data_IF_296034291207
#
_entry.id   IF_296034291207
#
_cell.length_a   1.000
_cell.length_b   1.000
_cell.length_c   1.000
_cell.angle_alpha   90.00
_cell.angle_beta   90.00
_cell.angle_gamma   90.00
#
_symmetry.space_group_name_H-M   'P 1'
#
loop_
_entity.id
_entity.type
_entity.pdbx_description
1 polymer ?
#
# COMPACT_ATOMS: atom_id res chain seq x y z
N UNK A 1 -15.65 0.02 -18.98
CA UNK A 1 -14.26 -0.14 -18.46
C UNK A 1 -13.58 0.63 -17.34
N UNK A 2 -13.13 0.77 -16.01
CA UNK A 2 -12.57 1.82 -15.54
C UNK A 2 -11.39 2.03 -16.10
N UNK A 3 -11.01 3.53 -16.12
CA UNK A 3 -9.79 4.19 -16.19
C UNK A 3 -8.83 4.54 -14.93
N UNK A 4 -8.23 3.26 -14.68
CA UNK A 4 -7.39 3.92 -13.19
C UNK A 4 -6.03 4.05 -14.14
N UNK A 5 -5.45 5.59 -13.01
CA UNK A 5 -3.97 6.11 -13.77
C UNK A 5 -3.37 5.45 -12.43
N UNK A 6 -2.13 5.45 -12.93
CA UNK A 6 -0.94 5.52 -11.78
C UNK A 6 -0.46 6.54 -11.98
N UNK A 7 -0.20 7.19 -10.70
CA UNK A 7 0.52 8.62 -10.30
C UNK A 7 1.61 8.10 -8.98
N UNK A 8 2.35 8.47 -9.93
CA UNK A 8 4.13 7.82 -9.45
C UNK A 8 4.71 9.67 -8.88
N UNK A 9 4.82 9.96 -7.23
CA UNK A 9 5.02 11.54 -7.10
C UNK A 9 6.77 11.04 -7.09
N UNK A 10 7.26 12.66 -7.34
CA UNK A 10 8.54 12.60 -7.12
C UNK A 10 8.79 13.16 -5.62
N UNK A 11 10.16 12.67 -4.92
CA UNK A 11 10.31 13.16 -3.67
C UNK A 11 9.82 14.65 -3.33
N UNK A 12 9.50 15.74 -3.77
CA UNK A 12 9.15 16.62 -3.62
C UNK A 12 7.82 17.12 -4.01
N UNK A 13 7.23 16.32 -4.26
CA UNK A 13 5.73 16.30 -4.52
C UNK A 13 5.07 15.61 -3.41
N UNK A 14 3.61 15.90 -3.52
CA UNK A 14 2.75 15.50 -2.34
C UNK A 14 1.23 14.94 -2.72
N UNK A 15 1.12 14.17 -2.07
CA UNK A 15 -0.66 13.84 -2.49
C UNK A 15 -1.35 14.72 -2.90
N UNK A 16 -1.82 15.56 -2.55
CA UNK A 16 -2.62 16.87 -3.02
C UNK A 16 -1.70 17.56 -4.48
N UNK A 17 -1.32 17.31 -4.65
CA UNK A 17 -0.49 17.33 -6.63
C UNK A 17 -1.30 16.74 -7.07
N UNK A 18 -1.16 15.69 -6.82
CA UNK A 18 -1.78 14.39 -8.07
C UNK A 18 -3.60 15.02 -8.12
N UNK A 19 -3.78 15.37 -9.44
CA UNK A 19 -5.12 16.01 -9.83
C UNK A 19 -6.43 15.72 -9.45
N UNK A 20 -6.64 14.12 -9.37
CA UNK A 20 -7.67 13.28 -8.87
C UNK A 20 -7.30 13.41 -7.01
N UNK A 21 -6.73 13.96 -6.47
CA UNK A 21 -7.07 14.22 -4.82
C UNK A 21 -6.03 15.45 -4.76
N UNK A 22 -6.24 16.62 -5.34
CA UNK A 22 -6.34 17.67 -4.74
C UNK A 22 -7.06 18.86 -4.10
N UNK A 23 -8.73 18.15 -4.41
CA UNK A 23 -9.47 18.40 -3.28
C UNK A 23 -9.29 18.10 -2.47
N UNK A 24 -8.43 17.15 -1.54
CA UNK A 24 -8.43 16.39 -0.34
C UNK A 24 -8.05 17.41 0.56
N UNK A 25 -8.99 17.69 1.93
CA UNK A 25 -9.01 18.43 3.09
C UNK A 25 -8.70 17.53 4.40
N UNK A 26 -8.32 17.99 5.65
CA UNK A 26 -7.33 19.30 5.14
C UNK A 26 -5.63 18.90 4.63
N UNK A 27 -5.37 20.07 3.29
CA UNK A 27 -4.31 20.03 2.60
C UNK A 27 -3.17 19.30 3.13
N UNK A 28 -2.62 19.75 4.10
CA UNK A 28 -1.67 19.31 5.20
C UNK A 28 -1.43 18.20 5.66
N UNK A 29 -2.78 17.62 6.20
CA UNK A 29 -2.80 16.37 6.91
C UNK A 29 -2.29 15.41 5.41
N UNK A 30 -2.76 15.86 4.59
CA UNK A 30 -3.23 14.46 3.58
C UNK A 30 -1.53 14.52 3.12
N UNK A 31 -0.97 15.78 2.73
CA UNK A 31 0.83 15.72 2.29
C UNK A 31 1.15 15.39 3.35
N UNK A 32 0.95 14.78 4.68
CA UNK A 32 2.01 14.50 5.62
C UNK A 32 1.32 12.77 5.88
N UNK A 33 0.03 12.27 5.70
CA UNK A 33 -1.05 11.25 5.91
C UNK A 33 -0.08 9.86 5.00
N UNK A 34 0.09 10.34 3.97
CA UNK A 34 0.09 9.55 2.42
C UNK A 34 0.68 9.60 1.48
N UNK A 35 1.70 8.79 1.19
CA UNK A 35 2.61 8.74 0.47
C UNK A 35 2.36 7.77 -1.03
N UNK A 36 1.32 6.93 -0.54
CA UNK A 36 -0.32 5.84 -1.23
C UNK A 36 -1.19 6.06 -1.33
N UNK A 37 -1.99 6.15 -1.70
CA UNK A 37 -3.70 5.80 -2.05
C UNK A 37 -4.10 5.33 -3.03
N UNK A 38 -5.20 4.34 -2.82
CA UNK A 38 -6.20 3.43 -3.87
C UNK A 38 -6.98 4.42 -4.26
N UNK A 39 -6.52 3.84 -5.93
CA UNK A 39 -8.19 4.18 -6.31
C UNK A 39 -9.78 3.53 -6.12
N UNK A 40 -10.40 5.13 -5.96
CA UNK A 40 -12.30 4.69 -5.86
C UNK A 40 -12.24 5.12 -7.31
N UNK A 41 -14.20 4.72 -7.45
CA UNK A 41 -14.74 5.26 -8.73
C UNK A 41 -14.45 6.99 -8.80
N UNK A 42 -14.80 8.07 -7.84
CA UNK A 42 -14.64 9.33 -7.25
C UNK A 42 -13.06 9.51 -7.48
N UNK A 43 -12.34 8.93 -7.29
CA UNK A 43 -10.77 8.95 -7.61
C UNK A 43 -9.67 7.69 -8.14
N UNK A 44 -10.18 7.80 -9.70
CA UNK A 44 -9.36 6.53 -10.17
C UNK A 44 -8.04 6.78 -10.58
N UNK A 45 -7.17 7.27 -9.47
CA UNK A 45 -5.79 7.77 -9.19
C UNK A 45 -5.26 6.46 -8.17
N UNK A 46 -4.22 5.39 -8.43
CA UNK A 46 -3.55 4.46 -7.86
C UNK A 46 -1.96 5.56 -7.59
N UNK A 47 -1.50 5.48 -6.46
CA UNK A 47 -0.54 6.62 -6.31
C UNK A 47 0.38 5.92 -5.44
N UNK A 48 1.55 6.75 -5.53
CA UNK A 48 2.53 6.15 -4.70
C UNK A 48 4.20 7.39 -5.04
N UNK A 49 4.72 7.25 -3.74
CA UNK A 49 6.27 8.24 -3.95
C UNK A 49 7.32 7.13 -4.63
N UNK A 50 8.12 8.02 -5.66
CA UNK A 50 9.25 7.15 -6.55
C UNK A 50 10.05 7.08 -5.15
N UNK A 51 10.07 7.81 -3.85
CA UNK A 51 10.99 7.18 -2.98
C UNK A 51 11.08 5.47 -2.72
N UNK A 52 9.76 4.75 -2.95
CA UNK A 52 9.47 3.55 -1.80
C UNK A 52 10.15 3.16 -3.33
N UNK A 53 9.47 3.35 -4.85
CA UNK A 53 10.05 2.52 -5.78
C UNK A 53 11.43 2.35 -6.20
N UNK A 54 11.80 3.28 -5.84
CA UNK A 54 13.58 3.23 -5.89
C UNK A 54 14.07 3.10 -4.45
N UNK A 55 13.83 3.02 -3.73
CA UNK A 55 14.21 2.95 -2.55
C UNK A 55 15.28 4.38 -1.84
N UNK A 56 15.12 5.04 -1.69
CA UNK A 56 15.78 6.34 -1.41
C UNK A 56 15.64 6.01 -0.03
N UNK A 57 16.78 6.98 0.67
CA UNK A 57 17.02 7.37 2.01
C UNK A 57 15.81 8.05 2.49
N UNK A 58 15.49 7.68 3.47
CA UNK A 58 14.12 8.18 4.67
C UNK A 58 12.93 7.75 3.94
N UNK A 59 12.56 6.26 3.07
CA UNK A 59 11.49 6.45 2.74
C UNK A 59 10.43 6.00 3.47
N UNK A 60 9.31 6.73 4.03
CA UNK A 60 8.11 6.23 4.88
C UNK A 60 8.03 4.87 5.10
N UNK A 61 7.83 3.70 3.64
CA UNK A 61 7.12 2.37 3.29
C UNK A 61 8.55 1.97 3.15
N UNK A 62 10.01 1.58 3.65
CA UNK A 62 11.06 1.21 3.43
C UNK A 62 11.34 -0.26 3.50
N UNK A 63 10.68 -1.05 4.42
CA UNK A 63 10.11 -2.05 4.25
C UNK A 63 9.22 -3.08 3.54
N UNK A 64 8.01 -2.08 2.55
CA UNK A 64 7.44 -2.72 2.28
C UNK A 64 7.08 -1.94 0.67
N UNK A 65 6.35 -2.36 -0.14
CA UNK A 65 6.19 -1.57 -1.49
C UNK A 65 4.15 -1.38 -1.31
N UNK A 66 4.49 0.06 -1.01
CA UNK A 66 2.85 0.72 -1.21
C UNK A 66 2.30 1.30 -2.45
N UNK A 67 2.97 0.73 -3.34
CA UNK A 67 2.10 0.50 -4.92
C UNK A 67 1.33 -0.45 -4.56
N UNK A 68 1.95 -1.63 -4.28
CA UNK A 68 1.35 -3.07 -4.60
C UNK A 68 0.24 -2.66 -3.80
N UNK A 69 0.55 -2.29 -2.05
CA UNK A 69 -1.13 -2.13 -1.22
C UNK A 69 -2.09 -1.43 -2.22
N UNK A 70 -1.39 -0.03 -2.46
CA UNK A 70 -2.68 0.94 -3.31
C UNK A 70 -3.37 0.43 -4.68
N UNK A 71 -2.59 -0.56 -5.09
CA UNK A 71 -3.12 -1.49 -6.52
C UNK A 71 -3.94 -2.55 -5.97
N UNK A 72 -3.63 -3.35 -4.93
CA UNK A 72 -4.88 -4.04 -4.52
C UNK A 72 -5.74 -3.56 -3.71
N UNK A 73 -6.34 -2.41 -3.56
CA UNK A 73 -7.44 -1.38 -3.48
C UNK A 73 -7.95 -1.37 -4.82
N UNK A 74 -7.05 -0.73 -5.52
CA UNK A 74 -8.01 -0.63 -7.26
C UNK A 74 -8.39 -1.93 -7.90
N UNK A 75 -7.85 -2.99 -7.71
CA UNK A 75 -8.41 -4.50 -8.03
C UNK A 75 -9.45 -4.80 -7.41
N UNK A 76 -9.44 -4.18 -6.06
CA UNK A 76 -10.75 -4.67 -5.32
C UNK A 76 -11.86 -3.93 -5.96
N UNK A 77 -11.59 -2.26 -5.78
CA UNK A 77 -12.99 -1.37 -5.93
C UNK A 77 -13.07 -0.93 -7.03
N UNK A 78 -12.17 -1.44 -8.45
CA UNK A 78 -12.44 -0.42 -9.32
C UNK A 78 -12.64 -2.09 -10.54
N UNK A 79 -12.10 -3.23 -10.34
CA UNK A 79 -12.29 -3.95 -10.73
C UNK A 79 -12.77 -5.33 -10.71
N UNK A 80 -12.73 -5.89 -9.36
CA UNK A 80 -13.82 -7.02 -8.67
C UNK A 80 -15.11 -6.84 -8.41
N UNK A 81 -15.12 -5.47 -8.21
CA UNK A 81 -16.44 -5.46 -7.41
C UNK A 81 -17.68 -5.15 -8.51
N UNK A 82 -16.70 -4.68 -10.11
CA UNK A 82 -17.53 -4.91 -11.34
C UNK A 82 -17.75 -6.34 -11.95
N UNK A 83 -16.83 -7.42 -12.00
CA UNK A 83 -15.81 -8.43 -12.58
C UNK A 83 -16.55 -9.95 -11.55
N UNK A 84 -16.96 -9.38 -10.35
CA UNK A 84 -17.05 -10.41 -9.71
C UNK A 84 -18.16 -9.74 -8.34
N UNK A 85 -19.12 -9.54 -8.28
CA UNK A 85 -20.20 -8.56 -7.58
C UNK A 85 -19.92 -9.73 -6.22
N UNK A 86 -19.70 -11.09 -6.53
CA UNK A 86 -19.67 -11.89 -4.73
C UNK A 86 -18.19 -11.55 -4.10
N UNK A 87 -17.33 -11.53 -4.63
CA UNK A 87 -15.94 -11.33 -4.26
C UNK A 87 -16.06 -10.19 -2.86
N UNK A 88 -16.85 -9.33 -3.14
CA UNK A 88 -16.25 -7.91 -1.65
C UNK A 88 -17.26 -8.53 -0.36
N UNK A 89 -18.77 -9.49 -0.53
CA UNK A 89 -19.54 -10.15 0.39
C UNK A 89 -18.55 -11.44 0.92
N UNK A 90 -17.70 -12.61 0.17
CA UNK A 90 -16.76 -13.27 0.29
C UNK A 90 -15.57 -12.50 1.09
N UNK A 91 -14.82 -11.87 0.89
CA UNK A 91 -13.60 -10.96 1.75
C UNK A 91 -14.08 -10.40 2.53
N UNK A 92 -15.17 -9.81 3.18
CA UNK A 92 -15.73 -9.46 4.54
C UNK A 92 -16.36 -10.80 5.72
N UNK A 93 -17.09 -11.63 4.62
CA UNK A 93 -16.91 -12.83 5.22
C UNK A 93 -15.89 -13.26 5.93
N UNK A 94 -14.76 -13.74 5.32
CA UNK A 94 -13.37 -14.00 5.77
C UNK A 94 -12.38 -13.01 7.07
N UNK A 95 -13.06 -11.83 6.93
CA UNK A 95 -12.25 -10.67 7.74
C UNK A 95 -13.10 -10.78 8.86
N UNK A 96 -14.05 -10.99 8.71
CA UNK A 96 -14.93 -10.76 10.12
C UNK A 96 -14.74 -12.26 11.02
N UNK A 97 -14.90 -13.68 10.01
CA UNK A 97 -13.82 -14.86 11.24
C UNK A 97 -12.79 -14.47 11.30
N UNK A 98 -11.80 -14.51 10.80
CA UNK A 98 -10.34 -13.57 11.26
C UNK A 98 -10.25 -12.64 12.62
N UNK A 99 -11.33 -11.94 12.65
CA UNK A 99 -11.36 -10.82 13.77
C UNK A 99 -11.62 -11.73 14.91
N UNK A 100 -13.22 -12.64 14.57
CA UNK A 100 -13.40 -13.35 15.86
C UNK A 100 -12.54 -14.32 16.46
N UNK A 101 -11.33 -14.66 15.53
CA UNK A 101 -10.63 -16.30 15.88
C UNK A 101 -9.85 -15.23 16.41
N UNK A 102 -9.46 -13.95 16.43
CA UNK A 102 -8.31 -12.86 17.24
C UNK A 102 -7.05 -12.74 16.73
N UNK A 103 -7.15 -13.22 15.33
CA UNK A 103 -6.47 -13.02 13.92
C UNK A 103 -6.21 -11.25 13.91
N UNK A 104 -4.64 -10.79 13.05
CA UNK A 104 -5.11 -9.58 13.00
C UNK A 104 -5.12 -8.49 14.40
N UNK A 105 -5.56 -8.68 15.24
CA UNK A 105 -5.88 -7.78 16.47
C UNK A 105 -5.07 -7.06 16.66
N UNK A 106 -4.94 -5.62 16.31
CA UNK A 106 -4.98 -4.12 16.46
C UNK A 106 -3.88 -4.02 15.63
N UNK A 107 -3.83 -4.84 14.58
CA UNK A 107 -2.84 -4.45 13.19
C UNK A 107 -3.62 -3.88 12.31
N UNK A 108 -2.73 -3.59 11.80
CA UNK A 108 -3.43 -2.60 10.54
C UNK A 108 -4.40 -3.67 9.16
N UNK A 109 -4.32 -4.90 9.18
CA UNK A 109 -5.15 -5.56 8.27
C UNK A 109 -6.26 -5.97 8.88
N UNK A 110 -6.29 -5.44 10.01
CA UNK A 110 -7.60 -6.26 11.19
C UNK A 110 -8.50 -4.42 11.27
N UNK A 111 -8.20 -3.52 10.42
CA UNK A 111 -8.93 -2.24 10.56
C UNK A 111 -10.52 -2.58 9.80
N UNK A 112 -10.23 -3.06 8.66
CA UNK A 112 -11.39 -3.56 8.02
C UNK A 112 -11.05 -4.31 6.60
N UNK A 113 -12.28 -4.64 5.82
CA UNK A 113 -11.93 -5.81 5.22
C UNK A 113 -10.55 -5.33 4.10
N UNK A 114 -11.15 -4.02 3.81
CA UNK A 114 -10.10 -3.23 2.23
C UNK A 114 -8.76 -3.92 2.99
N UNK A 115 -8.41 -2.63 4.12
CA UNK A 115 -7.09 -3.35 4.42
C UNK A 115 -6.83 -4.33 4.62
N UNK A 116 -7.29 -5.63 5.32
CA UNK A 116 -7.25 -6.83 5.49
C UNK A 116 -6.31 -7.72 3.74
N UNK A 117 -7.44 -6.97 2.97
CA UNK A 117 -7.05 -7.78 1.31
C UNK A 117 -5.88 -7.12 1.07
N UNK A 118 -5.66 -5.77 1.44
CA UNK A 118 -4.43 -5.06 0.26
C UNK A 118 -2.85 -5.39 1.28
N UNK A 119 -3.07 -5.94 2.33
CA UNK A 119 -2.02 -6.37 3.96
C UNK A 119 -1.93 -7.62 2.94
N UNK A 120 -3.24 -8.50 2.76
CA UNK A 120 -2.70 -9.95 2.20
C UNK A 120 -2.47 -9.74 0.88
N UNK A 121 -2.33 -9.25 0.16
CA UNK A 121 -1.62 -8.78 -1.03
C UNK A 121 -0.09 -8.69 -1.00
N UNK A 122 0.11 -7.39 -0.05
CA UNK A 122 1.24 -7.23 0.17
C UNK A 122 2.06 -8.57 0.43
N UNK A 123 1.60 -9.47 1.82
CA UNK A 123 2.40 -10.47 1.57
C UNK A 123 2.69 -11.63 1.13
N UNK A 124 1.23 -11.62 0.29
CA UNK A 124 1.35 -12.70 -1.20
C UNK A 124 2.72 -12.38 -1.90
N UNK A 125 2.96 -11.48 -1.83
CA UNK A 125 3.96 -10.92 -2.86
C UNK A 125 5.59 -10.47 -2.01
N UNK A 126 5.49 -11.26 -1.02
CA UNK A 126 6.58 -10.91 0.07
C UNK A 126 7.48 -9.42 0.20
N UNK A 127 6.16 -8.64 0.60
CA UNK A 127 6.36 -7.09 0.52
C UNK A 127 5.78 -6.22 1.62
N UNK A 128 5.57 -7.14 2.53
CA UNK A 128 4.72 -6.35 3.69
C UNK A 128 5.66 -6.40 4.98
N UNK A 129 5.14 -5.13 5.76
CA UNK A 129 5.93 -5.29 7.24
C UNK A 129 5.75 -5.93 7.56
N UNK A 130 6.88 -6.06 8.87
CA UNK A 130 6.55 -7.00 9.98
C UNK A 130 7.07 -6.65 11.04
N UNK A 131 6.92 -7.09 12.13
CA UNK A 131 6.68 -6.95 13.32
C UNK A 131 6.67 -5.45 14.40
N UNK A 132 6.08 -4.56 13.71
CA UNK A 132 6.43 -3.19 14.37
C UNK A 132 4.52 -3.11 15.00
N UNK A 133 3.96 -1.76 15.20
CA UNK A 133 2.85 -1.43 15.57
C UNK A 133 2.07 -1.80 15.48
N UNK A 134 1.77 -1.23 13.88
CA UNK A 134 0.84 -1.98 12.42
C UNK A 134 1.00 -3.19 11.92
N UNK A 135 2.11 -3.82 12.32
CA UNK A 135 2.18 -5.22 11.61
C UNK A 135 2.56 -6.34 12.42
N UNK A 136 2.28 -7.48 12.21
CA UNK A 136 2.85 -8.64 13.10
C UNK A 136 4.08 -9.33 11.81
N UNK A 137 4.02 -10.56 12.14
CA UNK A 137 5.20 -11.51 11.57
C UNK A 137 4.80 -11.88 10.18
N UNK A 138 3.32 -11.23 9.44
CA UNK A 138 2.91 -12.36 8.02
C UNK A 138 3.68 -11.25 7.20
N UNK A 139 5.00 -11.54 6.55
CA UNK A 139 5.15 -10.79 5.39
C UNK A 139 5.27 -11.32 4.28
N UNK A 140 5.18 -12.58 4.27
CA UNK A 140 5.46 -13.33 2.88
C UNK A 140 4.17 -14.85 2.77
N UNK A 141 4.35 -14.64 1.70
CA UNK A 141 3.24 -15.98 1.24
C UNK A 141 2.97 -16.89 1.88
N UNK A 142 4.34 -17.44 2.20
CA UNK A 142 4.09 -18.71 3.23
C UNK A 142 3.17 -19.07 4.67
N UNK A 143 3.74 -17.80 5.24
CA UNK A 143 3.21 -17.28 6.38
C UNK A 143 1.73 -17.13 6.47
N UNK A 144 1.48 -15.90 5.62
CA UNK A 144 -0.43 -15.23 5.14
C UNK A 144 -1.02 -17.09 5.06
N UNK A 145 -0.05 -18.09 3.90
CA UNK A 145 -1.37 -19.35 3.62
C UNK A 145 -0.95 -20.26 5.40
N UNK A 146 -0.02 -20.38 6.04
CA UNK A 146 -0.34 -20.57 7.51
C UNK A 146 -1.07 -20.19 8.80
N UNK A 147 -1.20 -18.66 8.61
CA UNK A 147 -2.01 -17.93 9.63
C UNK A 147 -2.81 -17.36 9.45
N UNK A 148 -3.14 -16.88 8.21
CA UNK A 148 -4.69 -16.90 7.61
C UNK A 148 -5.15 -17.48 6.27
N UNK A 149 -5.15 -19.10 6.56
CA UNK A 149 -5.39 -19.45 4.83
C UNK A 149 -6.93 -19.24 4.00
N UNK A 150 -7.84 -18.35 5.00
CA UNK A 150 -9.22 -17.82 3.92
C UNK A 150 -8.39 -16.71 3.37
N UNK A 151 -7.86 -15.65 3.45
CA UNK A 151 -7.18 -14.44 3.07
C UNK A 151 -6.26 -15.11 1.69
N UNK A 152 -5.24 -16.07 2.34
CA UNK A 152 -4.19 -16.29 1.23
C UNK A 152 -5.49 -16.81 0.36
N UNK A 153 -6.41 -17.60 0.58
CA UNK A 153 -7.20 -18.48 -0.84
C UNK A 153 -7.81 -17.21 -1.36
N UNK A 154 -8.25 -16.58 -0.88
CA UNK A 154 -8.96 -15.05 -1.74
C UNK A 154 -7.84 -14.80 -2.57
N UNK A 155 -6.43 -14.29 -2.31
CA UNK A 155 -5.52 -13.32 -2.83
C UNK A 155 -5.02 -14.47 -4.08
N UNK A 156 -5.17 -15.60 -3.83
CA UNK A 156 -4.55 -16.79 -4.79
C UNK A 156 -5.23 -16.43 -6.04
N UNK A 157 -7.16 -16.66 -5.74
CA UNK A 157 -8.01 -16.41 -6.63
C UNK A 157 -7.74 -15.32 -7.67
N UNK A 158 -7.66 -14.61 -7.07
CA UNK A 158 -7.43 -12.74 -7.81
C UNK A 158 -5.92 -13.09 -8.51
N UNK A 159 -5.04 -13.19 -7.72
CA UNK A 159 -3.26 -13.55 -8.62
C UNK A 159 -2.46 -14.23 -9.07
N UNK A 160 -3.39 -15.61 -8.71
CA UNK A 160 -2.76 -17.46 -9.29
C UNK A 160 -1.85 -17.67 -8.06
N UNK A 161 -1.04 -18.23 -8.28
CA UNK A 161 0.07 -18.87 -8.06
C UNK A 161 1.58 -18.75 -8.83
N UNK A 162 1.69 -17.87 -9.33
CA UNK A 162 2.89 -17.71 -10.12
C UNK A 162 4.23 -17.55 -9.41
N UNK A 163 5.21 -17.65 -9.51
CA UNK A 163 6.47 -17.56 -8.94
C UNK A 163 7.28 -16.44 -8.77
N UNK A 164 6.49 -15.18 -8.98
CA UNK A 164 7.22 -13.78 -9.19
C UNK A 164 6.87 -13.47 -7.65
N UNK A 165 7.66 -13.00 -7.22
CA UNK A 165 7.65 -12.30 -6.13
C UNK A 165 8.30 -10.69 -5.81
N UNK A 166 8.01 -9.70 -5.09
CA UNK A 166 8.68 -8.67 -5.37
C UNK A 166 10.25 -8.61 -4.67
N UNK A 167 10.97 -7.75 -5.30
CA UNK A 167 12.42 -7.80 -4.47
C UNK A 167 12.47 -6.28 -4.34
N UNK A 168 12.93 -5.69 -3.39
CA UNK A 168 12.83 -4.48 -2.81
C UNK A 168 14.43 -4.24 -3.83
N UNK A 169 14.38 -2.61 -4.02
CA UNK A 169 15.76 -2.05 -5.07
C UNK A 169 16.58 -1.81 -4.89
N UNK A 170 17.08 -2.41 -3.39
CA UNK A 170 18.28 -2.62 -2.83
C UNK A 170 18.84 -4.28 -3.24
N UNK A 171 18.23 -4.77 -3.33
CA UNK A 171 18.44 -6.17 -3.60
C UNK A 171 18.27 -6.71 -4.93
N UNK A 172 17.90 -5.92 -6.15
CA UNK A 172 17.60 -5.73 -7.53
C UNK A 172 18.84 -6.36 -7.87
N UNK A 173 19.23 -7.04 -8.90
CA UNK A 173 20.03 -7.05 -10.51
C UNK A 173 20.70 -5.64 -10.67
N UNK A 174 21.99 -5.35 -10.47
CA UNK A 174 22.40 -3.91 -10.90
C UNK A 174 22.12 -3.69 -12.37
N UNK A 175 22.09 -4.65 -13.19
CA UNK A 175 21.55 -4.53 -14.37
C UNK A 175 20.24 -4.68 -14.87
N UNK A 176 19.51 -4.79 -14.37
CA UNK A 176 17.65 -4.50 -14.57
C UNK A 176 18.21 -3.32 -15.17
N UNK A 177 17.13 -3.78 -16.53
CA UNK A 177 16.91 -2.28 -17.55
C UNK A 177 16.41 -1.27 -17.20
N UNK A 178 15.43 -1.45 -16.40
CA UNK A 178 14.91 -0.07 -15.82
C UNK A 178 15.35 0.78 -14.77
N UNK A 179 16.59 -0.15 -14.04
CA UNK A 179 17.37 0.85 -13.58
C UNK A 179 18.62 1.41 -13.95
N UNK A 180 18.70 1.19 -15.70
CA UNK A 180 19.94 1.64 -16.24
C UNK A 180 20.12 2.96 -16.30
N UNK A 181 21.46 3.44 -15.26
CA UNK A 181 21.74 4.77 -15.49
C UNK A 181 21.28 5.52 -13.82
N UNK A 182 20.66 4.30 -13.41
CA UNK A 182 20.18 5.22 -11.64
C UNK A 182 20.97 4.71 -11.18
N UNK A 183 22.23 6.10 -10.15
CA UNK A 183 22.73 5.94 -9.48
C UNK A 183 22.59 6.21 -7.67
N UNK A 184 22.15 5.20 -6.96
CA UNK A 184 21.69 5.49 -5.75
C UNK A 184 22.27 6.27 -4.74
N UNK A 185 23.70 6.20 -4.83
CA UNK A 185 24.36 7.29 -4.01
C UNK A 185 24.05 9.13 -4.26
N UNK A 186 23.36 9.23 -5.81
CA UNK A 186 23.54 10.41 -6.22
C UNK A 186 21.82 10.63 -6.22
N UNK A 187 21.27 9.61 -5.37
CA UNK A 187 19.33 9.54 -5.07
C UNK A 187 18.90 11.09 -4.30
N UNK A 188 17.96 11.54 -4.22
CA UNK A 188 17.24 12.62 -3.42
C UNK A 188 17.43 11.98 -1.66
N UNK A 189 17.38 12.67 -0.97
CA UNK A 189 17.05 11.93 0.06
C UNK A 189 15.48 12.41 0.56
N UNK A 190 14.41 11.47 0.94
CA UNK A 190 13.14 11.41 1.01
C UNK A 190 13.04 12.70 2.04
N UNK A 191 12.33 13.47 2.26
CA UNK A 191 11.62 14.65 3.54
C UNK A 191 10.13 15.04 3.36
N UNK A 192 9.44 14.96 4.42
CA UNK A 192 7.82 15.71 4.74
C UNK A 192 8.24 17.35 4.72
N UNK A 193 7.67 17.97 4.22
CA UNK A 193 7.59 19.22 4.19
C UNK A 193 7.12 19.86 5.55
N UNK A 194 8.20 20.56 5.87
CA UNK A 194 8.10 20.76 7.22
C UNK A 194 6.52 21.65 7.54
N UNK A 195 5.90 22.49 7.10
CA UNK A 195 4.63 23.15 6.86
C UNK A 195 3.70 21.62 7.50
N UNK A 196 3.49 20.71 6.51
CA UNK A 196 3.07 19.17 6.67
C UNK A 196 3.19 18.55 8.07
N UNK A 197 4.50 18.92 8.21
CA UNK A 197 4.68 18.44 9.53
C UNK A 197 4.65 18.71 10.66
N UNK A 198 4.59 20.16 11.45
CA UNK A 198 4.11 20.69 12.02
C UNK A 198 2.57 20.88 12.03
N UNK A 199 1.67 20.93 11.06
CA UNK A 199 0.21 20.51 11.04
C UNK A 199 0.01 19.13 11.52
N UNK A 200 0.37 18.12 11.25
CA UNK A 200 -0.04 16.82 11.57
C UNK A 200 0.45 17.08 13.10
N UNK A 201 1.44 17.17 13.32
CA UNK A 201 1.81 16.81 14.66
C UNK A 201 0.71 17.99 15.92
N UNK A 202 0.14 18.93 15.42
CA UNK A 202 -0.61 19.74 16.18
C UNK A 202 -2.10 18.75 15.77
N UNK A 203 -2.30 18.62 15.04
CA UNK A 203 -3.89 17.27 14.86
C UNK A 203 -3.84 16.15 15.67
N UNK A 204 -2.77 15.45 16.18
CA UNK A 204 -2.14 14.71 16.95
C UNK A 204 -2.77 15.29 18.41
N UNK A 205 -1.88 16.39 18.84
CA UNK A 205 -1.94 16.75 20.10
C UNK A 205 -3.89 17.40 20.05
N UNK A 206 -4.68 17.38 18.95
CA UNK A 206 -5.97 17.98 19.10
C UNK A 206 -6.01 19.07 19.55
N UNK A 207 -4.71 19.81 18.82
CA UNK A 207 -4.74 21.40 18.32
C UNK A 207 -5.09 22.24 17.15
N UNK A 208 -6.11 21.11 16.51
CA UNK A 208 -6.69 21.84 14.74
C UNK A 208 -7.65 21.16 14.61
#
# INVERSE_FOLDING_TARGET
RNKVRFAIMAHNEYTTHIPEHRDLQPRLYWNRRARGLGATPERPAVSCGEENLLGYVNDPYASENILIHEFAHAIHLMGLSETDPTFDERLEAAYVAAVKEGLWKGKYAGRNHHEYFAEGVQSWFDTNRENDFEHNHVDTREELQQYDPRLAKLVKEVFGSGPWRYRHPQHRQPHSAHLAGFDRAKAPVFGWAEKSVAWYNRFKEGLE
#
